data_IF_844252014022
#
_entry.id   IF_844252014022
#
_cell.length_a   1.000
_cell.length_b   1.000
_cell.length_c   1.000
_cell.angle_alpha   90.00
_cell.angle_beta   90.00
_cell.angle_gamma   90.00
#
_symmetry.space_group_name_H-M   'P 1'
#
loop_
_entity.id
_entity.type
_entity.pdbx_description
1 polymer ?
#
# COMPACT_ATOMS: atom_id res chain seq x y z
N UNK A 1 -8.60 24.38 -12.31
CA UNK A 1 -9.18 24.05 -11.78
C UNK A 1 -8.86 22.29 -12.27
N UNK A 2 -7.65 22.19 -12.17
CA UNK A 2 -7.34 20.56 -12.24
C UNK A 2 -7.31 19.53 -13.72
N UNK A 3 -8.32 20.35 -14.55
CA UNK A 3 -8.59 19.51 -16.01
C UNK A 3 -8.13 20.42 -17.09
N UNK A 4 -7.98 19.78 -17.79
CA UNK A 4 -7.87 20.04 -19.36
C UNK A 4 -8.48 20.64 -20.01
N UNK A 5 -8.74 22.33 -20.32
CA UNK A 5 -9.77 22.90 -20.95
C UNK A 5 -9.58 22.67 -22.98
N UNK A 6 -8.50 22.48 -23.11
CA UNK A 6 -8.18 22.57 -24.49
C UNK A 6 -6.90 22.00 -24.99
N UNK A 7 -7.22 21.31 -26.51
CA UNK A 7 -6.40 20.39 -26.81
C UNK A 7 -5.73 21.15 -28.80
N UNK A 8 -4.69 21.45 -28.64
CA UNK A 8 -4.50 22.39 -29.69
C UNK A 8 -3.86 23.66 -30.17
N UNK A 9 -4.26 24.24 -31.24
CA UNK A 9 -3.74 25.75 -31.00
C UNK A 9 -5.44 26.42 -30.06
N UNK A 10 -4.65 27.32 -29.05
CA UNK A 10 -5.09 28.23 -28.47
C UNK A 10 -5.33 29.31 -29.26
N UNK A 11 -6.15 30.22 -29.05
CA UNK A 11 -5.68 31.80 -29.57
C UNK A 11 -5.40 32.31 -28.78
N UNK A 12 -5.63 32.15 -27.56
CA UNK A 12 -5.31 32.84 -26.43
C UNK A 12 -4.44 32.38 -25.42
N UNK A 13 -3.21 33.65 -24.43
CA UNK A 13 -2.28 33.56 -24.14
C UNK A 13 -2.82 33.09 -22.89
N UNK A 14 -1.84 31.74 -22.00
CA UNK A 14 -2.23 31.50 -20.48
C UNK A 14 -1.86 32.13 -19.57
N UNK A 15 -2.46 32.47 -18.45
CA UNK A 15 -1.38 33.19 -16.97
C UNK A 15 0.26 32.66 -17.03
N UNK A 16 0.28 31.74 -17.09
CA UNK A 16 1.29 31.17 -17.64
C UNK A 16 1.60 30.07 -18.72
N UNK A 17 2.86 30.31 -19.45
CA UNK A 17 2.90 29.51 -20.84
C UNK A 17 4.59 28.74 -20.45
N UNK A 18 4.86 27.39 -20.57
CA UNK A 18 5.44 26.24 -20.59
C UNK A 18 6.01 26.01 -22.09
N UNK A 19 7.15 26.86 -22.75
CA UNK A 19 7.92 26.25 -24.02
C UNK A 19 7.91 24.46 -23.87
N UNK A 20 7.58 24.10 -24.05
CA UNK A 20 7.76 22.21 -24.14
C UNK A 20 9.23 21.80 -25.13
N UNK A 21 9.34 22.38 -25.75
CA UNK A 21 10.69 22.43 -26.49
C UNK A 21 10.80 21.57 -27.45
N UNK A 22 9.63 20.81 -27.85
CA UNK A 22 9.28 20.02 -28.65
C UNK A 22 8.93 18.82 -28.41
N UNK A 23 8.97 18.77 -27.15
CA UNK A 23 9.15 17.38 -26.26
C UNK A 23 7.38 17.07 -25.95
N UNK A 24 6.65 15.95 -25.85
CA UNK A 24 5.70 15.42 -25.39
C UNK A 24 5.20 15.63 -23.83
N UNK A 25 3.83 16.40 -24.09
CA UNK A 25 3.30 17.08 -22.70
C UNK A 25 2.15 15.50 -22.60
N UNK A 26 2.53 14.91 -21.32
CA UNK A 26 1.45 13.70 -21.13
C UNK A 26 0.68 13.87 -19.72
N UNK A 27 -0.19 13.13 -19.41
CA UNK A 27 -0.65 13.06 -17.77
C UNK A 27 0.27 12.67 -16.75
N UNK A 28 0.53 12.92 -15.67
CA UNK A 28 0.88 11.74 -14.58
C UNK A 28 0.70 10.92 -14.91
N UNK A 29 1.78 9.91 -14.43
CA UNK A 29 2.01 8.71 -14.18
C UNK A 29 1.07 7.96 -13.27
N UNK A 30 0.46 6.56 -13.11
CA UNK A 30 -0.47 6.10 -12.44
C UNK A 30 0.62 4.73 -12.32
N UNK A 31 1.29 4.93 -11.24
CA UNK A 31 2.03 3.66 -10.57
C UNK A 31 1.30 2.58 -9.13
N UNK A 32 0.25 1.54 -10.45
CA UNK A 32 -0.47 0.41 -9.71
C UNK A 32 0.16 -0.42 -8.91
N UNK A 33 1.64 -0.59 -9.06
CA UNK A 33 1.86 -1.12 -8.15
C UNK A 33 2.88 -0.74 -7.66
N UNK A 34 3.22 -0.34 -6.28
CA UNK A 34 4.05 -0.07 -5.60
C UNK A 34 4.39 -0.62 -3.87
N UNK A 35 5.55 -0.50 -2.89
CA UNK A 35 5.50 -0.82 -1.69
C UNK A 35 5.81 0.09 -0.55
N UNK A 36 5.38 1.58 -0.99
CA UNK A 36 5.54 2.88 -0.13
C UNK A 36 4.90 2.47 1.03
N UNK A 37 4.25 1.62 1.32
CA UNK A 37 3.39 1.27 2.93
C UNK A 37 3.67 1.50 4.28
N UNK A 38 5.42 1.93 4.01
CA UNK A 38 6.11 1.65 5.34
C UNK A 38 6.50 3.36 4.74
N UNK A 39 6.84 3.71 3.63
CA UNK A 39 7.38 4.97 2.97
C UNK A 39 6.75 6.20 3.44
N UNK A 40 5.66 6.03 3.09
CA UNK A 40 4.48 6.86 3.39
C UNK A 40 4.00 7.61 4.45
N UNK A 41 4.04 6.63 5.71
CA UNK A 41 4.32 7.22 7.14
C UNK A 41 5.74 8.45 7.32
N UNK A 42 6.55 8.47 6.60
CA UNK A 42 7.40 9.50 6.81
C UNK A 42 8.00 10.78 5.68
N UNK A 43 7.53 10.09 4.34
CA UNK A 43 8.09 10.69 3.12
C UNK A 43 6.81 11.24 2.59
N UNK A 44 6.70 12.65 2.52
CA UNK A 44 5.38 13.13 1.56
C UNK A 44 5.89 13.19 0.44
N UNK A 45 6.74 12.99 -0.04
CA UNK A 45 7.09 12.92 -1.55
C UNK A 45 7.33 11.96 -1.82
N UNK A 46 7.65 10.62 -1.65
CA UNK A 46 7.14 8.87 -2.07
C UNK A 46 8.47 9.13 -3.45
N UNK A 47 9.18 9.76 -2.76
CA UNK A 47 10.69 9.16 -3.67
C UNK A 47 10.89 8.47 -3.76
N UNK A 48 11.38 7.44 -5.00
CA UNK A 48 12.08 8.31 -6.24
C UNK A 48 10.86 8.75 -7.24
N UNK A 49 9.70 8.01 -6.82
CA UNK A 49 8.47 7.69 -8.10
C UNK A 49 8.20 9.52 -8.49
N UNK A 50 7.82 10.08 -7.43
CA UNK A 50 7.61 11.57 -7.93
C UNK A 50 8.96 12.14 -9.08
N UNK A 51 9.72 11.91 -8.39
CA UNK A 51 10.98 12.47 -9.63
C UNK A 51 10.83 12.39 -11.41
N UNK A 52 10.17 10.76 -11.38
CA UNK A 52 9.90 10.18 -12.60
C UNK A 52 8.97 10.65 -13.43
N UNK A 53 7.48 11.96 -12.20
CA UNK A 53 6.55 12.49 -13.21
C UNK A 53 5.40 11.52 -12.49
N UNK A 54 5.56 10.44 -11.61
CA UNK A 54 4.49 9.69 -11.12
C UNK A 54 3.52 10.81 -10.37
N UNK A 55 2.14 10.46 -10.31
CA UNK A 55 1.46 11.25 -9.50
C UNK A 55 0.29 10.40 -8.85
N UNK A 56 0.23 9.41 -9.25
CA UNK A 56 -0.49 8.63 -8.20
C UNK A 56 -0.28 7.08 -8.23
N UNK A 57 -0.06 6.60 -6.94
CA UNK A 57 0.50 5.45 -6.47
C UNK A 57 -0.61 4.79 -5.92
N UNK A 58 -0.37 3.03 -6.15
CA UNK A 58 -0.93 2.34 -5.21
C UNK A 58 -0.25 1.38 -4.58
N UNK A 59 -0.94 1.21 -3.51
CA UNK A 59 0.13 0.85 -2.31
C UNK A 59 -0.54 -0.69 -1.79
N UNK A 60 -0.18 -1.70 -0.67
CA UNK A 60 -0.73 -2.37 -0.41
C UNK A 60 -0.77 -3.71 -1.33
N UNK A 61 0.04 -4.20 -2.16
CA UNK A 61 0.66 -4.90 -3.45
C UNK A 61 0.93 -5.79 -2.95
N UNK A 62 0.77 -7.24 -4.16
CA UNK A 62 1.28 -8.91 -3.24
C UNK A 62 1.04 -9.35 -2.00
N UNK A 63 0.29 -9.02 -1.72
CA UNK A 63 -0.51 -9.50 -0.04
C UNK A 63 0.27 -9.05 1.28
N UNK A 64 1.13 -7.98 1.06
CA UNK A 64 1.80 -7.18 1.88
C UNK A 64 1.65 -5.93 2.57
N UNK A 65 1.33 -5.67 3.78
CA UNK A 65 1.03 -3.99 4.32
C UNK A 65 1.27 -3.85 5.37
N UNK A 66 0.51 -2.71 6.01
CA UNK A 66 0.99 -2.39 7.70
C UNK A 66 -0.67 -2.24 8.53
N UNK A 67 -1.16 -2.63 7.59
CA UNK A 67 -3.08 -2.81 8.68
C UNK A 67 -4.07 -3.98 7.62
N UNK A 68 -4.92 -4.71 8.69
CA UNK A 68 -4.61 -4.22 10.10
C UNK A 68 -3.60 -4.72 10.59
N UNK A 69 -3.52 -4.51 11.96
CA UNK A 69 -2.17 -4.81 12.77
C UNK A 69 -3.47 -5.00 14.10
N UNK A 70 -2.64 -6.05 14.83
CA UNK A 70 -2.91 -6.20 16.74
C UNK A 70 -2.10 -5.33 17.46
N UNK A 71 -2.23 -4.57 18.43
CA UNK A 71 -1.19 -4.06 19.08
C UNK A 71 -0.06 -4.99 19.61
N UNK A 72 1.06 -4.80 19.55
CA UNK A 72 1.97 -6.03 19.51
C UNK A 72 2.34 -7.04 18.60
N UNK A 73 1.83 -6.86 17.27
CA UNK A 73 1.91 -7.92 16.31
C UNK A 73 2.61 -7.18 15.17
N UNK A 74 3.18 -5.42 15.46
CA UNK A 74 3.81 -4.75 14.14
C UNK A 74 5.27 -5.02 14.14
N UNK A 75 5.73 -6.28 14.46
CA UNK A 75 7.04 -6.76 14.26
C UNK A 75 6.84 -7.70 13.29
N UNK A 76 6.01 -8.46 13.20
CA UNK A 76 6.14 -9.47 12.38
C UNK A 76 5.63 -8.81 10.52
N UNK A 77 4.86 -7.51 10.89
CA UNK A 77 4.72 -6.75 9.46
C UNK A 77 5.89 -6.35 9.16
N UNK A 78 6.73 -5.59 9.68
CA UNK A 78 8.00 -5.05 9.37
C UNK A 78 8.99 -6.21 8.99
N UNK A 79 9.36 -7.78 9.73
CA UNK A 79 9.71 -8.60 9.03
C UNK A 79 9.26 -9.39 7.87
N UNK A 80 8.23 -9.11 7.69
CA UNK A 80 7.49 -9.26 6.50
C UNK A 80 7.52 -8.54 5.24
N UNK A 81 7.76 -7.38 5.73
CA UNK A 81 8.11 -6.42 4.45
C UNK A 81 9.32 -6.14 3.91
N UNK A 82 10.18 -6.39 5.31
CA UNK A 82 11.91 -6.33 5.05
C UNK A 82 12.38 -7.45 3.68
N UNK A 83 11.58 -8.88 4.66
CA UNK A 83 12.32 -10.44 3.66
C UNK A 83 11.42 -10.39 2.14
N UNK A 84 10.11 -9.67 1.79
CA UNK A 84 9.69 -9.20 0.68
C UNK A 84 10.07 -8.18 -0.10
N UNK A 85 10.78 -6.72 0.49
CA UNK A 85 10.74 -6.24 -0.58
C UNK A 85 12.24 -5.34 0.10
N UNK A 86 13.18 -5.80 0.25
CA UNK A 86 14.42 -5.44 1.07
C UNK A 86 14.54 -4.59 1.78
N UNK A 87 12.95 -3.20 2.54
CA UNK A 87 13.08 -2.63 2.86
C UNK A 87 13.76 -2.46 4.63
N UNK A 88 14.73 -1.54 4.72
CA UNK A 88 15.49 -2.36 6.07
C UNK A 88 14.63 -2.34 7.42
N UNK A 89 14.37 -3.00 7.96
CA UNK A 89 13.33 -3.14 9.44
C UNK A 89 13.66 -2.21 10.36
N UNK A 90 14.97 -1.88 10.46
CA UNK A 90 15.39 -0.45 11.14
C UNK A 90 14.75 0.62 10.45
N UNK A 91 14.74 1.05 9.26
CA UNK A 91 13.95 2.56 8.57
C UNK A 91 12.20 2.14 9.11
N UNK A 92 11.94 1.17 8.93
CA UNK A 92 10.19 0.34 9.33
C UNK A 92 10.37 0.93 10.81
N UNK A 93 11.12 0.94 11.74
CA UNK A 93 10.98 0.79 13.13
C UNK A 93 10.89 2.60 13.71
N UNK A 94 11.47 2.92 12.94
CA UNK A 94 11.76 4.36 13.00
C UNK A 94 10.64 5.19 12.23
N UNK A 95 10.12 4.84 11.83
CA UNK A 95 9.33 5.42 10.38
C UNK A 95 8.01 5.52 10.49
N UNK A 96 7.61 4.43 11.19
CA UNK A 96 6.37 4.05 11.20
C UNK A 96 5.67 4.24 12.65
N UNK A 97 4.72 5.46 12.63
CA UNK A 97 3.95 5.57 13.90
C UNK A 97 3.12 4.48 14.85
N UNK A 98 2.52 4.01 13.81
CA UNK A 98 1.43 2.43 14.51
C UNK A 98 0.35 2.64 15.34
N UNK A 99 -0.32 4.13 14.66
CA UNK A 99 -1.08 4.69 15.54
C UNK A 99 -2.51 4.08 15.41
N UNK A 100 -2.92 3.08 14.43
CA UNK A 100 -4.05 2.52 14.09
C UNK A 100 -4.02 1.05 14.14
N UNK A 101 -4.86 -0.08 14.20
CA UNK A 101 -5.63 -1.37 14.18
C UNK A 101 -5.99 -1.60 13.42
N UNK A 102 -6.89 -1.26 12.67
CA UNK A 102 -8.32 -1.43 12.08
C UNK A 102 -7.19 -0.97 10.39
N UNK A 103 -7.75 -0.99 9.40
CA UNK A 103 -7.57 -0.27 7.62
C UNK A 103 -7.95 0.81 7.71
N UNK A 104 -9.80 1.14 8.40
CA UNK A 104 -10.10 2.53 8.30
C UNK A 104 -8.91 3.24 8.94
N UNK A 105 -8.81 2.84 10.24
CA UNK A 105 -8.16 3.48 11.19
C UNK A 105 -6.50 3.93 10.33
N UNK A 106 -5.83 3.10 9.92
CA UNK A 106 -4.76 3.47 8.70
C UNK A 106 -4.99 4.52 7.97
N UNK A 107 -6.04 4.49 6.97
CA UNK A 107 -6.61 5.28 5.88
C UNK A 107 -6.52 6.69 6.40
N UNK A 108 -7.33 6.69 7.52
CA UNK A 108 -7.87 8.11 8.85
C UNK A 108 -5.80 8.48 8.95
N UNK A 109 -4.97 7.82 9.43
CA UNK A 109 -4.27 8.05 10.02
C UNK A 109 -3.26 9.16 8.53
N UNK A 110 -3.01 8.08 7.30
CA UNK A 110 -2.33 8.51 6.39
C UNK A 110 -2.90 9.81 5.89
N UNK A 111 -4.59 10.23 5.65
CA UNK A 111 -5.45 11.03 5.06
C UNK A 111 -5.37 12.62 6.51
N UNK A 112 -4.37 12.55 7.29
CA UNK A 112 -3.92 13.69 8.09
C UNK A 112 -2.56 14.26 7.47
N UNK A 113 -1.63 13.61 6.65
CA UNK A 113 -0.98 14.05 6.18
C UNK A 113 -0.72 14.72 4.47
N UNK A 114 -0.08 15.68 4.59
CA UNK A 114 -0.14 15.95 2.60
C UNK A 114 0.74 15.49 1.76
N UNK A 115 0.74 14.90 0.99
CA UNK A 115 1.47 14.34 -0.19
C UNK A 115 1.56 15.20 -1.98
N UNK A 116 2.44 14.68 -2.27
CA UNK A 116 3.03 15.50 -3.36
C UNK A 116 2.06 14.63 -4.73
N UNK A 117 1.29 13.31 -4.56
CA UNK A 117 0.51 12.82 -5.28
C UNK A 117 -0.75 12.02 -5.04
N UNK A 118 -1.21 11.72 -5.16
CA UNK A 118 -2.67 10.92 -4.86
C UNK A 118 -1.82 9.22 -4.57
N UNK A 119 -2.77 9.40 -3.46
CA UNK A 119 -2.46 7.91 -3.15
C UNK A 119 -3.79 6.62 -3.02
N UNK A 120 -3.18 5.48 -3.46
CA UNK A 120 -4.36 4.49 -3.25
C UNK A 120 -4.01 3.04 -2.39
N UNK A 121 -4.63 2.95 -1.73
CA UNK A 121 -4.16 1.77 -0.97
C UNK A 121 -5.16 0.29 -1.28
N UNK A 122 -4.67 -0.63 -1.05
CA UNK A 122 -5.32 -2.64 -1.13
C UNK A 122 -5.09 -3.03 0.17
N UNK A 123 -6.46 -3.57 0.84
CA UNK A 123 -5.64 -4.22 1.90
C UNK A 123 -5.03 -5.66 1.36
N UNK A 124 -3.86 -6.09 2.14
CA UNK A 124 -3.09 -7.05 2.22
C UNK A 124 -3.44 -8.04 2.81
N UNK A 125 -3.57 -9.66 2.13
CA UNK A 125 -3.98 -10.77 2.66
C UNK A 125 -2.98 -11.04 3.54
N UNK A 126 -1.89 -10.69 3.70
CA UNK A 126 -0.53 -11.34 5.01
C UNK A 126 -1.06 -10.68 6.23
N UNK A 127 -1.53 -9.29 6.10
CA UNK A 127 -1.61 -8.46 7.27
C UNK A 127 -2.82 -9.21 7.99
N UNK A 128 -3.80 -9.29 6.77
CA UNK A 128 -5.73 -9.56 7.01
C UNK A 128 -5.12 -11.13 7.99
N UNK A 129 -4.56 -12.37 7.21
CA UNK A 129 -4.77 -13.39 7.70
C UNK A 129 -4.22 -12.82 9.03
N UNK A 130 -3.15 -12.63 9.22
CA UNK A 130 -2.10 -12.29 11.01
C UNK A 130 -3.40 -11.75 11.67
N UNK A 131 -3.90 -11.12 11.35
CA UNK A 131 -4.85 -10.16 12.31
C UNK A 131 -5.81 -11.32 12.99
N UNK A 132 -6.63 -11.93 12.03
CA UNK A 132 -7.58 -12.85 12.28
C UNK A 132 -7.10 -13.77 12.91
N UNK A 133 -6.39 -14.63 12.49
CA UNK A 133 -5.62 -16.19 12.44
C UNK A 133 -4.51 -16.17 13.71
N UNK A 134 -4.03 -14.64 13.90
CA UNK A 134 -2.97 -14.88 14.73
C UNK A 134 -1.19 -15.37 13.95
N UNK A 135 -0.74 -14.82 14.43
CA UNK A 135 0.93 -14.75 14.11
C UNK A 135 1.52 -16.33 13.63
N UNK A 136 1.31 -16.94 15.01
CA UNK A 136 1.63 -18.48 14.96
C UNK A 136 1.09 -19.54 14.06
N UNK A 137 -0.18 -19.50 14.15
CA UNK A 137 -0.90 -19.83 12.80
C UNK A 137 -0.64 -19.78 11.72
N UNK A 138 -0.42 -18.56 11.13
CA UNK A 138 0.29 -17.74 9.90
C UNK A 138 1.63 -18.71 9.46
N UNK A 139 2.25 -18.67 10.03
CA UNK A 139 3.34 -18.86 10.29
C UNK A 139 3.76 -21.00 9.46
N UNK A 140 3.01 -21.49 10.22
CA UNK A 140 2.45 -22.45 9.86
C UNK A 140 1.68 -23.35 8.52
N UNK A 141 1.41 -21.97 7.91
CA UNK A 141 0.39 -21.93 6.49
C UNK A 141 -0.89 -23.09 7.10
N UNK A 142 -1.58 -22.90 7.42
CA UNK A 142 -2.69 -23.39 8.28
C UNK A 142 -3.86 -22.85 7.60
N UNK A 143 -4.88 -23.85 6.70
CA UNK A 143 -6.10 -23.03 6.27
C UNK A 143 -6.90 -22.48 7.43
N UNK A 144 -7.33 -21.42 6.84
CA UNK A 144 -8.58 -20.54 7.94
C UNK A 144 -9.66 -21.77 8.12
N UNK A 145 -10.23 -21.64 9.27
CA UNK A 145 -12.15 -22.09 9.88
C UNK A 145 -12.63 -21.45 8.34
N UNK A 146 -14.15 -21.43 8.33
CA UNK A 146 -14.94 -20.99 8.20
C UNK A 146 -15.26 -20.03 9.01
N UNK A 147 -15.08 -19.71 10.26
CA UNK A 147 -15.72 -18.69 11.09
C UNK A 147 -14.60 -17.61 10.65
N UNK A 148 -12.84 -17.78 10.41
CA UNK A 148 -12.19 -16.58 10.17
C UNK A 148 -12.12 -16.65 8.53
N UNK A 149 -12.58 -17.37 7.82
CA UNK A 149 -12.82 -16.49 6.50
C UNK A 149 -14.08 -15.84 6.66
N UNK A 150 -15.16 -15.97 7.33
CA UNK A 150 -16.44 -14.39 7.16
C UNK A 150 -15.51 -13.83 8.11
N UNK A 151 -14.93 -13.30 9.09
CA UNK A 151 -14.43 -12.39 9.79
C UNK A 151 -13.33 -11.74 8.60
N UNK A 152 -12.62 -12.59 8.33
CA UNK A 152 -12.08 -11.60 6.91
C UNK A 152 -12.45 -11.29 5.53
N UNK A 153 -13.58 -11.62 5.55
CA UNK A 153 -14.40 -11.15 4.55
C UNK A 153 -15.13 -9.79 4.69
N UNK A 154 -15.80 -9.63 6.13
CA UNK A 154 -16.03 -8.85 6.50
C UNK A 154 -15.27 -7.36 6.81
N UNK A 155 -13.98 -7.75 7.23
CA UNK A 155 -12.99 -6.77 7.16
C UNK A 155 -12.47 -6.25 6.38
N UNK A 156 -12.58 -6.99 5.03
CA UNK A 156 -12.26 -6.61 3.75
C UNK A 156 -13.19 -5.49 3.14
N UNK A 157 -14.71 -5.94 3.33
CA UNK A 157 -15.71 -5.04 3.07
C UNK A 157 -15.80 -4.11 3.92
N UNK A 158 -15.42 -3.75 4.92
CA UNK A 158 -15.20 -2.56 5.58
C UNK A 158 -14.35 -2.05 5.28
N UNK A 159 -12.84 -2.42 4.64
CA UNK A 159 -12.06 -1.63 3.77
C UNK A 159 -12.12 -1.26 2.71
N UNK A 160 -13.03 -1.78 2.19
CA UNK A 160 -13.74 -1.21 1.11
C UNK A 160 -14.61 0.10 0.96
N UNK A 161 -15.62 -0.37 1.77
CA UNK A 161 -16.52 0.70 2.45
C UNK A 161 -15.82 2.18 2.56
N UNK A 162 -14.24 1.60 3.54
CA UNK A 162 -13.46 3.27 4.04
C UNK A 162 -12.85 3.25 2.75
N UNK A 163 -12.71 2.93 1.86
CA UNK A 163 -11.86 3.06 0.55
C UNK A 163 -10.69 2.94 0.06
N UNK A 164 -10.32 1.43 0.32
CA UNK A 164 -9.60 0.85 -0.05
C UNK A 164 -10.23 0.02 -1.78
N UNK A 165 -9.12 0.64 -2.72
CA UNK A 165 -9.11 0.09 -3.69
C UNK A 165 -9.68 -1.59 -4.28
N UNK A 166 -9.61 -2.23 -3.48
CA UNK A 166 -9.34 -3.73 -3.26
C UNK A 166 -8.43 -4.25 -2.70
N UNK A 167 -8.52 -5.89 -2.48
CA UNK A 167 -7.89 -6.99 -1.72
C UNK A 167 -7.19 -7.41 -2.79
N UNK A 168 -5.81 -7.37 -2.11
CA UNK A 168 -4.13 -7.89 -2.90
C UNK A 168 -3.68 -9.56 -2.17
N UNK A 169 -3.60 -10.20 -2.93
CA UNK A 169 -2.75 -11.52 -1.98
C UNK A 169 -1.62 -11.57 -3.30
N UNK A 170 -0.45 -12.90 -2.65
CA UNK A 170 0.46 -13.41 -3.71
C UNK A 170 0.34 -15.11 -3.43
N UNK A 171 0.79 -15.60 -4.21
CA UNK A 171 0.92 -17.34 -4.71
C UNK A 171 2.61 -17.11 -5.21
N UNK A 172 3.45 -16.51 -4.93
CA UNK A 172 4.37 -16.78 -5.28
C UNK A 172 5.47 -17.11 -4.03
N UNK A 173 6.41 -18.29 -4.08
CA UNK A 173 6.93 -19.03 -3.60
C UNK A 173 8.66 -18.06 -3.32
N UNK A 174 8.64 -17.08 -3.85
CA UNK A 174 9.57 -16.35 -3.61
C UNK A 174 9.00 -15.34 -2.61
N UNK A 175 7.93 -14.50 -2.55
CA UNK A 175 7.76 -13.29 -1.04
C UNK A 175 8.17 -14.58 0.28
N UNK A 176 9.16 -14.25 0.84
CA UNK A 176 9.25 -14.78 2.13
C UNK A 176 9.54 -13.20 3.38
N UNK A 177 9.61 -13.84 4.45
CA UNK A 177 9.89 -13.31 5.88
C UNK A 177 11.39 -12.92 5.50
N UNK A 178 12.15 -12.47 6.67
CA UNK A 178 13.42 -13.03 6.97
C UNK A 178 13.75 -14.14 7.43
N UNK A 179 12.79 -14.66 8.25
CA UNK A 179 13.42 -16.28 8.72
C UNK A 179 13.02 -17.16 7.31
N UNK A 180 12.92 -16.75 6.34
CA UNK A 180 12.65 -17.76 5.13
C UNK A 180 10.91 -18.23 5.31
N UNK A 181 10.01 -18.22 5.69
CA UNK A 181 8.76 -18.67 5.60
C UNK A 181 8.15 -17.68 4.96
N UNK A 182 7.13 -18.39 3.56
CA UNK A 182 6.12 -17.99 3.34
C UNK A 182 5.23 -16.85 3.94
N UNK A 183 4.79 -15.85 3.25
CA UNK A 183 3.93 -14.72 2.97
C UNK A 183 2.58 -15.26 3.64
N UNK A 184 1.98 -14.81 4.63
CA UNK A 184 0.59 -15.74 4.83
C UNK A 184 -0.26 -16.00 3.99
N UNK A 185 -0.71 -16.80 3.42
CA UNK A 185 -1.78 -16.99 2.23
C UNK A 185 -1.02 -17.33 1.01
N UNK A 186 0.25 -17.37 0.75
CA UNK A 186 0.72 -18.16 -0.81
C UNK A 186 0.36 -19.33 -0.42
N UNK A 187 -0.34 -20.33 0.55
CA UNK A 187 -0.46 -21.52 0.18
C UNK A 187 -1.89 -21.95 0.65
N UNK A 188 -2.49 -20.99 0.78
CA UNK A 188 -4.10 -21.18 1.19
C UNK A 188 -4.67 -21.24 0.36
N UNK A 189 -5.96 -22.25 0.40
CA UNK A 189 -6.62 -22.95 -0.07
C UNK A 189 -8.22 -22.46 -0.62
#
# INVERSE_FOLDING_TARGET
NGKISAVGIVENSGKKEIDAKGNIVTPGWVDIHTHYDGQVCWDPYLTPSSWHGVTTVVMGNCGVGFAPVKPGDEEFLIQLMEGVEDIPGTALHEGVDWNWETFPEFLDAIEKKDFVMDLGFMIGHGPLRSYVMGYERCQSQVDASQKEISEMSELVTEAIESGALGFSTSRTILHRDVHGVYVPGTEAS
#
